data_IF_864861068876
#
_entry.id   IF_864861068876
#
_cell.length_a   1.000
_cell.length_b   1.000
_cell.length_c   1.000
_cell.angle_alpha   90.00
_cell.angle_beta   90.00
_cell.angle_gamma   90.00
#
_symmetry.space_group_name_H-M   'P 1'
#
loop_
_entity.id
_entity.type
_entity.pdbx_description
1 polymer ?
#
# COMPACT_ATOMS: atom_id res chain seq x y z
N UNK A 1 60.68 43.67 -23.63
CA UNK A 1 61.11 43.84 -25.58
C UNK A 1 59.78 43.16 -25.67
N UNK A 2 58.88 44.31 -25.67
CA UNK A 2 58.16 44.34 -27.09
C UNK A 2 56.63 43.91 -27.36
N UNK A 3 56.16 44.18 -26.86
CA UNK A 3 54.17 44.21 -27.59
C UNK A 3 54.57 44.81 -29.39
N UNK A 4 53.76 44.77 -30.31
CA UNK A 4 52.20 44.87 -29.96
C UNK A 4 51.84 44.33 -31.20
N UNK A 5 50.17 44.35 -31.44
CA UNK A 5 48.95 44.64 -31.80
C UNK A 5 48.62 44.37 -32.92
N UNK A 6 47.07 44.14 -32.64
CA UNK A 6 45.86 44.95 -33.58
C UNK A 6 45.20 44.04 -34.99
N UNK A 7 44.35 43.78 -35.44
CA UNK A 7 43.30 44.35 -35.97
C UNK A 7 42.00 43.11 -36.75
N UNK A 8 41.32 43.30 -36.07
CA UNK A 8 40.12 42.92 -37.32
C UNK A 8 39.61 43.03 -38.27
N UNK A 9 38.79 41.85 -39.15
CA UNK A 9 37.84 42.71 -40.03
C UNK A 9 36.29 42.02 -39.99
N UNK A 10 35.78 42.35 -40.54
CA UNK A 10 34.05 41.52 -40.62
C UNK A 10 34.09 40.85 -41.95
N UNK A 11 33.37 40.36 -41.77
CA UNK A 11 32.62 40.02 -43.33
C UNK A 11 31.22 39.05 -42.35
N UNK A 12 29.47 39.79 -43.00
CA UNK A 12 28.70 39.03 -42.61
C UNK A 12 27.97 37.50 -43.93
N UNK A 13 27.11 36.89 -43.64
CA UNK A 13 26.57 35.69 -44.70
C UNK A 13 26.17 34.96 -44.13
N UNK A 14 24.76 35.45 -44.24
CA UNK A 14 23.44 34.67 -44.79
C UNK A 14 22.86 33.21 -43.44
N UNK A 15 21.76 33.54 -43.48
CA UNK A 15 20.67 32.56 -42.99
C UNK A 15 20.43 31.36 -43.29
N UNK A 16 20.58 30.37 -42.97
CA UNK A 16 19.71 28.71 -43.03
C UNK A 16 19.04 28.21 -41.76
N UNK A 17 17.61 28.74 -41.77
CA UNK A 17 16.64 28.05 -40.67
C UNK A 17 16.43 26.73 -41.10
N UNK A 18 17.10 25.86 -40.16
CA UNK A 18 16.47 24.32 -40.20
C UNK A 18 15.77 24.19 -38.93
N UNK A 19 14.53 23.82 -39.02
CA UNK A 19 14.20 23.22 -37.92
C UNK A 19 14.15 21.81 -37.12
N UNK A 20 14.61 21.80 -36.44
CA UNK A 20 15.01 21.05 -35.72
C UNK A 20 13.97 20.62 -34.16
N UNK A 21 13.44 19.83 -34.44
CA UNK A 21 12.77 19.24 -33.30
C UNK A 21 13.39 18.90 -32.22
N UNK A 22 13.55 19.63 -31.16
CA UNK A 22 14.33 19.20 -29.77
C UNK A 22 12.67 18.39 -29.17
N UNK A 23 13.49 16.97 -28.54
CA UNK A 23 12.76 16.17 -27.61
C UNK A 23 12.78 17.15 -26.33
N UNK A 24 11.61 17.29 -25.83
CA UNK A 24 12.09 17.43 -24.25
C UNK A 24 12.38 16.65 -23.34
N UNK A 25 13.25 16.93 -22.79
CA UNK A 25 13.98 16.36 -21.49
C UNK A 25 12.95 16.47 -20.57
N UNK A 26 11.98 15.83 -19.79
CA UNK A 26 11.54 15.96 -18.93
C UNK A 26 11.98 15.43 -17.39
N UNK A 27 12.83 17.04 -17.27
CA UNK A 27 13.68 16.95 -15.80
C UNK A 27 12.71 16.78 -14.77
N UNK A 28 13.18 15.32 -14.32
CA UNK A 28 12.80 15.02 -13.02
C UNK A 28 13.00 16.14 -11.74
N UNK A 29 11.81 16.85 -11.84
CA UNK A 29 12.23 17.28 -10.18
C UNK A 29 12.58 16.87 -9.20
N UNK A 30 13.55 16.18 -8.68
CA UNK A 30 13.87 15.99 -7.53
C UNK A 30 13.17 17.20 -6.01
N UNK A 31 12.36 16.78 -5.94
CA UNK A 31 12.12 17.82 -5.05
C UNK A 31 12.61 17.40 -3.25
N UNK A 32 13.58 18.22 -3.25
CA UNK A 32 13.53 18.80 -1.31
C UNK A 32 12.55 18.37 -0.91
N UNK A 33 12.85 17.42 0.11
CA UNK A 33 11.99 17.30 1.49
C UNK A 33 11.09 18.59 2.07
N UNK A 34 10.32 18.53 1.94
CA UNK A 34 9.31 19.71 2.52
C UNK A 34 8.22 18.90 3.59
N UNK A 35 8.04 19.19 4.83
CA UNK A 35 6.96 18.03 5.45
C UNK A 35 5.56 18.92 5.57
N UNK A 36 5.53 19.33 4.34
CA UNK A 36 4.05 19.21 3.72
C UNK A 36 3.95 17.80 3.17
N UNK A 37 2.83 17.00 3.75
CA UNK A 37 2.25 15.90 2.85
C UNK A 37 1.54 15.79 1.92
N UNK A 38 2.23 15.01 1.09
CA UNK A 38 1.88 15.01 -0.39
C UNK A 38 0.39 14.12 -0.63
N UNK A 39 -0.57 14.71 -1.31
CA UNK A 39 -1.73 14.31 -1.56
C UNK A 39 -2.06 13.79 -3.28
N UNK A 40 -3.00 12.57 -2.84
CA UNK A 40 -3.58 12.58 -3.99
C UNK A 40 -4.99 12.36 -4.29
N UNK A 41 -5.59 12.78 -4.91
CA UNK A 41 -7.08 13.76 -5.19
C UNK A 41 -7.31 12.81 -6.37
N UNK A 42 -8.60 12.46 -6.07
CA UNK A 42 -9.86 12.44 -7.51
C UNK A 42 -11.48 12.26 -6.90
N UNK A 43 -11.91 13.72 -7.40
CA UNK A 43 -13.17 14.36 -6.57
C UNK A 43 -13.15 14.62 -5.15
N UNK A 44 -13.95 14.08 -4.36
CA UNK A 44 -14.34 14.05 -3.57
C UNK A 44 -12.73 13.16 -2.31
N UNK A 45 -12.01 12.64 -2.85
CA UNK A 45 -11.28 11.53 -2.09
C UNK A 45 -9.92 12.18 -2.11
N UNK A 46 -9.70 12.42 -1.22
CA UNK A 46 -7.75 12.60 -0.32
C UNK A 46 -7.07 11.97 0.04
N UNK A 47 -6.24 11.72 -0.35
CA UNK A 47 -5.41 10.77 0.36
C UNK A 47 -4.07 11.06 0.72
N UNK A 48 -3.64 11.10 1.88
CA UNK A 48 -2.26 11.80 2.23
C UNK A 48 -1.44 10.82 1.83
N UNK A 49 -0.16 10.71 1.38
CA UNK A 49 1.16 9.86 1.25
C UNK A 49 2.10 10.28 1.11
N UNK A 50 3.27 9.84 0.86
CA UNK A 50 4.60 9.81 1.47
C UNK A 50 5.38 8.59 0.47
N UNK A 51 6.47 8.39 0.18
CA UNK A 51 7.05 7.77 -1.00
C UNK A 51 8.77 8.26 -0.46
N UNK A 52 9.31 6.87 -0.33
CA UNK A 52 10.90 7.16 -0.16
C UNK A 52 11.74 5.96 -0.81
N UNK A 53 12.62 5.70 -0.96
CA UNK A 53 13.54 4.92 -1.84
C UNK A 53 13.20 5.59 -3.16
N UNK A 54 14.44 4.17 -4.00
CA UNK A 54 14.72 4.33 -5.42
C UNK A 54 14.23 2.65 -6.00
N UNK A 55 14.10 2.50 -6.82
CA UNK A 55 13.82 0.89 -7.38
C UNK A 55 12.62 0.61 -7.50
N UNK A 56 12.46 -0.90 -7.60
CA UNK A 56 10.87 -1.35 -8.00
C UNK A 56 10.12 -0.72 -6.93
N UNK A 57 8.94 0.00 -7.20
CA UNK A 57 7.94 -0.11 -6.25
C UNK A 57 7.55 -1.09 -5.70
N UNK A 58 7.61 -0.90 -4.05
CA UNK A 58 6.61 -1.33 -3.16
C UNK A 58 5.45 -0.89 -2.03
N UNK A 59 4.49 -1.27 -2.41
CA UNK A 59 3.33 -0.41 -1.77
C UNK A 59 2.96 -0.77 -0.28
N UNK A 60 3.50 -0.39 0.76
CA UNK A 60 3.39 -0.73 1.94
C UNK A 60 2.10 0.03 2.86
N UNK A 61 1.03 -1.06 3.10
CA UNK A 61 -0.15 -1.12 3.63
C UNK A 61 -0.06 -1.20 5.41
N UNK A 62 -0.09 -0.11 6.36
CA UNK A 62 -0.08 0.00 7.62
C UNK A 62 -1.54 -1.11 8.18
N UNK A 63 -1.20 -1.93 9.27
CA UNK A 63 -2.22 -2.37 10.09
C UNK A 63 -3.37 -1.42 10.69
N UNK A 64 -3.94 -1.89 12.12
CA UNK A 64 -4.65 -0.57 12.96
C UNK A 64 -6.33 -0.73 11.98
N UNK A 65 -6.28 -2.21 11.30
CA UNK A 65 -8.06 -1.93 10.66
C UNK A 65 -8.13 -0.60 9.71
N UNK A 66 -9.58 -0.23 10.40
CA UNK A 66 -9.91 1.55 9.43
C UNK A 66 -9.19 2.43 10.15
N UNK A 67 -8.26 2.07 11.14
CA UNK A 67 -7.45 3.42 11.37
C UNK A 67 -5.79 3.19 10.83
N UNK A 68 -5.81 2.25 9.76
CA UNK A 68 -4.56 2.34 8.61
C UNK A 68 -3.70 3.75 8.79
N UNK A 69 -2.86 3.74 9.66
CA UNK A 69 -1.94 5.64 8.95
C UNK A 69 -0.33 5.13 8.84
N UNK A 70 0.06 6.38 8.51
CA UNK A 70 1.79 6.40 7.86
C UNK A 70 1.90 6.39 9.76
N UNK A 71 1.60 7.03 10.58
CA UNK A 71 2.23 6.83 11.86
C UNK A 71 2.47 5.56 12.42
N UNK A 72 1.03 4.74 11.83
CA UNK A 72 0.77 3.31 12.38
C UNK A 72 2.31 2.54 11.63
N UNK A 73 2.01 2.51 10.58
CA UNK A 73 3.23 1.74 10.18
C UNK A 73 4.54 2.32 10.48
N UNK A 74 4.80 3.17 10.76
CA UNK A 74 6.49 3.32 11.66
C UNK A 74 6.11 3.02 12.85
N UNK A 75 5.42 3.01 13.83
CA UNK A 75 5.46 2.88 15.03
C UNK A 75 4.50 1.89 15.74
N UNK A 76 3.99 1.20 14.80
CA UNK A 76 2.65 -0.05 15.36
C UNK A 76 2.75 -1.10 15.25
N UNK A 77 3.93 -1.05 13.73
CA UNK A 77 4.22 -2.48 13.05
C UNK A 77 5.13 -2.91 14.03
N UNK A 78 5.37 -4.60 13.85
CA UNK A 78 6.53 -5.77 14.27
C UNK A 78 7.92 -4.75 14.50
N UNK A 79 8.53 -4.14 12.97
CA UNK A 79 9.40 -3.46 12.62
C UNK A 79 8.45 -2.57 11.77
N UNK A 80 9.88 -1.27 11.69
CA UNK A 80 9.49 -0.28 10.53
C UNK A 80 9.64 -0.68 9.50
N UNK A 81 8.97 -1.40 8.44
CA UNK A 81 8.67 -1.69 6.75
C UNK A 81 9.46 -0.53 5.96
N UNK A 82 9.05 0.57 6.46
CA UNK A 82 9.88 1.98 5.73
C UNK A 82 11.62 1.64 5.57
N UNK A 83 12.21 1.80 7.12
CA UNK A 83 13.65 1.52 7.12
C UNK A 83 14.07 0.55 6.77
N UNK A 84 13.74 -0.95 6.81
CA UNK A 84 13.96 -2.06 6.18
C UNK A 84 13.79 -1.84 4.82
N UNK A 85 13.25 -1.27 3.70
CA UNK A 85 13.04 -1.71 2.34
C UNK A 85 13.16 -0.40 1.44
N UNK A 86 13.50 0.83 1.97
CA UNK A 86 13.65 2.31 0.98
C UNK A 86 15.36 1.67 0.53
N UNK A 87 15.88 1.23 1.41
CA UNK A 87 17.72 1.01 0.53
C UNK A 87 17.30 -0.17 -1.00
N UNK A 88 16.19 -0.16 -0.90
CA UNK A 88 16.50 -1.24 -2.31
C UNK A 88 14.99 -1.13 -3.58
N UNK A 89 13.97 -0.37 -2.48
CA UNK A 89 12.64 -0.01 -3.16
C UNK A 89 12.31 1.25 -2.89
N UNK A 90 11.53 1.42 -3.69
CA UNK A 90 10.79 2.64 -4.24
C UNK A 90 9.20 2.62 -3.00
N UNK A 91 9.15 2.61 -1.68
CA UNK A 91 8.37 2.16 -0.99
C UNK A 91 7.11 3.49 -1.02
N UNK A 92 6.35 3.56 -1.03
CA UNK A 92 4.89 3.94 -1.59
C UNK A 92 3.93 3.28 0.34
N UNK A 93 3.65 4.84 0.64
CA UNK A 93 2.87 4.11 1.80
C UNK A 93 1.78 5.30 2.01
N UNK A 94 0.49 5.05 2.20
CA UNK A 94 -0.55 6.19 2.81
C UNK A 94 -1.25 5.74 3.99
N UNK A 95 -2.18 7.12 4.05
CA UNK A 95 -3.63 7.09 5.31
C UNK A 95 -4.56 6.02 4.57
N UNK A 96 -5.06 5.40 5.34
CA UNK A 96 -6.28 4.92 4.97
C UNK A 96 -7.38 5.93 4.68
N UNK A 97 -8.06 6.40 4.12
CA UNK A 97 -9.53 6.70 4.00
C UNK A 97 -10.19 7.03 5.14
N UNK A 98 -10.09 8.19 5.76
CA UNK A 98 -10.99 8.64 7.35
C UNK A 98 -10.66 8.02 8.19
N UNK A 99 -9.10 7.26 8.03
CA UNK A 99 -8.35 7.07 9.21
C UNK A 99 -8.11 7.81 10.53
N UNK A 100 -8.59 7.63 11.54
CA UNK A 100 -8.41 8.63 12.61
C UNK A 100 -7.05 8.80 12.94
N UNK A 101 -6.67 9.71 13.24
CA UNK A 101 -5.35 10.49 13.29
C UNK A 101 -4.60 10.70 11.79
N UNK A 102 -5.14 9.70 11.07
CA UNK A 102 -4.50 9.91 9.56
C UNK A 102 -4.92 11.56 9.17
N UNK A 103 -4.58 11.80 8.04
CA UNK A 103 -5.24 13.11 6.70
C UNK A 103 -5.89 12.58 5.39
N UNK A 104 -6.18 11.30 5.41
CA UNK A 104 -6.93 10.97 4.25
C UNK A 104 -7.91 10.97 4.90
N UNK A 105 -9.15 11.87 3.34
CA UNK A 105 -10.90 11.92 3.38
C UNK A 105 -11.67 11.80 2.47
N UNK A 106 -12.50 11.09 2.45
CA UNK A 106 -13.53 11.01 1.49
C UNK A 106 -15.05 10.48 1.61
N UNK A 107 -15.50 9.94 0.87
CA UNK A 107 -16.89 9.68 0.97
C UNK A 107 -17.02 8.47 2.05
N UNK A 108 -17.63 7.67 2.52
CA UNK A 108 -18.10 6.12 3.11
C UNK A 108 -19.02 5.62 1.85
N UNK A 109 -18.50 4.54 1.08
CA UNK A 109 -18.89 4.03 0.25
C UNK A 109 -19.52 2.90 0.25
N UNK A 110 -20.41 2.60 0.90
CA UNK A 110 -21.36 1.95 1.97
C UNK A 110 -21.75 0.49 1.21
N UNK A 111 -22.08 0.53 -0.27
CA UNK A 111 -22.21 -0.68 -0.96
C UNK A 111 -20.89 -1.25 -1.40
N UNK A 112 -19.89 -0.47 -1.88
CA UNK A 112 -18.70 -1.38 -2.10
C UNK A 112 -17.31 -0.86 -1.00
N UNK A 113 -16.86 -0.87 0.37
CA UNK A 113 -16.64 -0.32 1.19
C UNK A 113 -14.75 -0.94 1.09
N UNK A 114 -14.75 -2.36 0.92
CA UNK A 114 -13.48 -2.92 0.39
C UNK A 114 -13.04 -2.61 -0.98
N UNK A 115 -13.73 -2.29 -1.72
CA UNK A 115 -13.47 -1.47 -3.47
C UNK A 115 -12.89 -0.27 -3.47
N UNK A 116 -13.90 0.36 -2.68
CA UNK A 116 -13.28 1.95 -2.09
C UNK A 116 -11.77 1.93 -2.14
N UNK A 117 -11.54 1.41 -0.81
CA UNK A 117 -10.07 1.38 -0.93
C UNK A 117 -9.15 0.72 -1.29
N UNK A 118 -9.64 -0.43 -2.52
CA UNK A 118 -8.37 -0.69 -3.56
C UNK A 118 -8.43 0.07 -4.48
N UNK A 119 -9.67 0.58 -4.84
CA UNK A 119 -9.48 1.88 -5.80
C UNK A 119 -8.72 3.25 -5.21
N UNK A 120 -8.70 3.54 -4.02
CA UNK A 120 -7.43 4.28 -3.41
C UNK A 120 -6.04 3.90 -3.90
N UNK A 121 -5.84 3.23 -3.46
CA UNK A 121 -4.48 2.43 -3.49
C UNK A 121 -4.17 1.81 -4.72
N UNK A 122 -5.57 2.08 -5.88
CA UNK A 122 -4.35 1.52 -7.43
C UNK A 122 -4.28 3.41 -7.82
N UNK A 123 -5.30 4.06 -7.73
CA UNK A 123 -5.21 5.37 -8.30
C UNK A 123 -4.19 6.43 -7.17
N UNK A 124 -3.63 5.43 -6.34
CA UNK A 124 -2.12 6.44 -5.86
C UNK A 124 -0.97 5.89 -6.44
N UNK A 125 -1.12 4.59 -7.39
CA UNK A 125 -0.29 3.80 -8.07
C UNK A 125 -0.28 4.25 -9.54
N UNK A 126 -1.38 5.09 -10.24
CA UNK A 126 -1.64 6.12 -11.40
C UNK A 126 -1.26 6.87 -10.89
N UNK A 127 -1.79 7.69 -9.87
CA UNK A 127 -0.80 9.03 -9.88
C UNK A 127 0.56 9.36 -10.07
N UNK A 128 1.14 8.14 -9.23
CA UNK A 128 2.64 7.82 -9.36
C UNK A 128 3.50 7.55 -10.59
N UNK A 129 2.28 7.44 -11.71
CA UNK A 129 3.29 6.56 -12.50
C UNK A 129 3.41 5.47 -12.59
N UNK A 130 2.65 4.44 -11.78
CA UNK A 130 2.98 3.32 -11.33
C UNK A 130 2.28 2.27 -11.87
N UNK A 131 3.26 1.34 -13.29
CA UNK A 131 2.19 0.23 -13.76
C UNK A 131 1.94 -1.15 -12.66
N UNK A 132 3.54 -1.80 -12.54
CA UNK A 132 3.43 -2.67 -12.02
C UNK A 132 4.38 -2.38 -10.81
N UNK A 133 4.23 -3.14 -9.46
CA UNK A 133 4.75 -3.18 -8.18
C UNK A 133 4.76 -4.43 -7.69
N UNK A 134 5.30 -4.09 -6.40
CA UNK A 134 4.42 -5.10 -5.21
C UNK A 134 4.30 -4.82 -4.22
N UNK A 135 3.84 -5.21 -3.19
CA UNK A 135 2.84 -4.83 -2.26
C UNK A 135 3.13 -5.72 -0.82
N UNK A 136 2.96 -4.73 0.00
CA UNK A 136 3.27 -5.92 1.97
C UNK A 136 2.12 -4.62 2.32
N UNK A 137 1.70 -5.81 3.02
CA UNK A 137 0.76 -5.47 4.26
C UNK A 137 0.88 -6.22 5.74
N UNK A 138 0.59 -5.43 6.75
CA UNK A 138 0.44 -6.00 7.94
C UNK A 138 -1.31 -5.41 8.43
N UNK A 139 -1.76 -7.05 9.04
CA UNK A 139 -3.01 -6.97 9.79
C UNK A 139 -4.52 -6.95 8.68
N UNK A 140 -5.27 -6.12 8.44
CA UNK A 140 -6.09 -5.32 7.47
C UNK A 140 -5.50 -5.86 6.37
N UNK A 141 -3.86 -5.30 5.66
CA UNK A 141 -3.36 -4.93 4.51
C UNK A 141 -3.42 -6.39 4.15
N UNK A 142 -3.63 -7.84 4.75
CA UNK A 142 -3.96 -9.20 4.17
C UNK A 142 -5.08 -8.76 3.47
N UNK A 143 -6.36 -8.94 3.98
CA UNK A 143 -7.65 -8.63 2.74
C UNK A 143 -7.27 -7.75 1.54
N UNK A 144 -6.92 -6.05 2.11
CA UNK A 144 -6.07 -5.38 1.07
C UNK A 144 -5.49 -5.86 -0.12
N UNK A 145 -4.19 -6.88 0.37
CA UNK A 145 -3.62 -7.64 -0.87
C UNK A 145 -4.39 -8.45 -1.63
N UNK A 146 -5.60 -9.24 -0.89
CA UNK A 146 -6.29 -9.91 -1.62
C UNK A 146 -7.38 -9.21 -2.88
N UNK A 147 -7.83 -8.14 -2.56
CA UNK A 147 -8.61 -7.20 -3.26
C UNK A 147 -7.93 -6.73 -4.13
N UNK A 148 -6.44 -6.21 -3.77
CA UNK A 148 -5.90 -5.94 -5.13
C UNK A 148 -4.94 -7.28 -6.17
N UNK A 149 -4.72 -8.33 -5.74
CA UNK A 149 -4.83 -9.47 -6.19
C UNK A 149 -5.73 -9.67 -7.11
N UNK A 150 -7.36 -9.59 -6.59
CA UNK A 150 -8.57 -9.52 -7.70
C UNK A 150 -8.86 -8.33 -8.76
N UNK A 151 -8.43 -7.22 -8.36
CA UNK A 151 -8.76 -6.49 -9.06
C UNK A 151 -7.73 -5.70 -10.25
N UNK A 152 -6.64 -6.03 -9.68
CA UNK A 152 -5.06 -5.56 -11.15
C UNK A 152 -3.93 -7.09 -11.02
N UNK A 153 -4.55 -7.93 -11.06
CA UNK A 153 -3.25 -9.48 -11.03
C UNK A 153 -2.14 -8.97 -11.72
N UNK A 154 -2.75 -8.35 -12.72
CA UNK A 154 -1.20 -8.02 -13.55
C UNK A 154 -0.18 -7.17 -13.33
N UNK A 155 -0.98 -6.39 -12.20
CA UNK A 155 0.07 -5.11 -11.91
C UNK A 155 1.03 -5.52 -10.74
N UNK A 156 0.82 -6.80 -9.95
CA UNK A 156 0.86 -6.93 -8.78
C UNK A 156 1.76 -8.17 -8.94
N UNK A 157 3.46 -7.47 -8.82
CA UNK A 157 4.45 -8.87 -8.91
C UNK A 157 4.83 -10.03 -7.80
N UNK A 158 4.20 -9.65 -6.78
CA UNK A 158 4.37 -10.09 -5.65
C UNK A 158 3.82 -10.02 -4.55
N UNK A 159 3.80 -10.54 -3.41
CA UNK A 159 2.68 -10.11 -2.17
C UNK A 159 3.27 -10.07 -1.11
N UNK A 160 3.41 -9.65 -0.10
CA UNK A 160 3.85 -10.28 1.54
C UNK A 160 2.55 -9.70 2.20
N UNK A 161 2.58 -10.60 3.03
CA UNK A 161 1.03 -10.60 4.35
C UNK A 161 1.69 -10.85 5.36
N UNK A 162 1.88 -9.88 6.58
CA UNK A 162 2.16 -9.93 7.58
C UNK A 162 1.59 -10.09 8.74
N UNK A 163 0.90 -11.06 9.20
CA UNK A 163 0.05 -11.08 10.64
C UNK A 163 -1.35 -10.91 9.70
N UNK A 164 -1.42 -11.38 8.43
CA UNK A 164 -3.14 -10.77 7.68
C UNK A 164 -4.44 -11.37 8.89
N UNK A 165 -5.65 -10.11 8.77
CA UNK A 165 -6.87 -10.41 9.05
C UNK A 165 -7.24 -11.80 8.40
N UNK A 166 -8.11 -12.44 9.39
CA UNK A 166 -8.79 -13.36 8.39
C UNK A 166 -10.63 -13.22 9.03
N UNK A 167 -11.65 -13.88 9.11
CA UNK A 167 -12.49 -14.23 9.40
C UNK A 167 -12.66 -15.69 9.93
N UNK A 168 -13.62 -15.18 11.70
CA UNK A 168 -14.14 -16.61 11.88
C UNK A 168 -15.31 -16.72 12.48
N UNK A 169 -15.89 -18.26 11.89
CA UNK A 169 -17.52 -18.06 12.40
C UNK A 169 -18.12 -17.96 13.62
N UNK A 170 -16.73 -17.84 15.22
CA UNK A 170 -16.62 -18.37 16.27
C UNK A 170 -16.24 -16.47 17.13
N UNK A 171 -15.81 -15.85 15.82
CA UNK A 171 -15.85 -14.36 16.12
C UNK A 171 -16.03 -13.49 15.37
N UNK A 172 -17.39 -13.38 14.58
CA UNK A 172 -17.89 -12.88 13.51
C UNK A 172 -18.10 -11.37 13.60
N UNK A 173 -18.17 -11.36 14.82
CA UNK A 173 -18.45 -9.49 15.31
C UNK A 173 -17.18 -8.83 15.56
N UNK A 174 -16.07 -9.58 15.90
CA UNK A 174 -15.04 -8.81 16.23
C UNK A 174 -14.76 -7.53 15.45
N UNK A 175 -14.78 -7.84 14.40
CA UNK A 175 -14.20 -6.70 13.58
C UNK A 175 -15.02 -5.23 13.49
N UNK A 176 -16.48 -5.76 13.29
CA UNK A 176 -17.45 -5.19 13.64
C UNK A 176 -17.84 -3.99 15.19
N UNK A 177 -17.80 -4.99 16.13
CA UNK A 177 -17.68 -4.31 17.41
C UNK A 177 -16.41 -3.32 17.58
N UNK A 178 -15.25 -3.39 17.28
CA UNK A 178 -13.97 -2.90 17.14
C UNK A 178 -14.39 -1.37 16.75
N UNK A 179 -15.06 -1.57 15.22
CA UNK A 179 -14.67 -0.33 14.51
C UNK A 179 -15.98 0.52 15.45
N UNK A 180 -17.58 -0.10 15.30
CA UNK A 180 -18.35 0.70 16.34
C UNK A 180 -17.92 1.09 17.28
N UNK A 181 -17.09 0.58 18.19
CA UNK A 181 -16.65 1.20 19.67
C UNK A 181 -15.93 1.83 19.20
N UNK A 182 -14.65 2.29 17.99
CA UNK A 182 -13.42 3.00 17.99
C UNK A 182 -13.81 3.70 17.06
N UNK A 183 -13.25 3.46 15.62
CA UNK A 183 -13.40 3.90 14.53
C UNK A 183 -14.20 5.15 14.42
N UNK A 184 -15.87 3.89 13.99
CA UNK A 184 -17.02 5.45 13.75
C UNK A 184 -17.54 6.19 14.79
N UNK A 185 -17.12 6.01 15.80
CA UNK A 185 -17.71 7.03 16.89
C UNK A 185 -16.41 8.73 16.82
N UNK A 186 -15.25 8.16 16.43
CA UNK A 186 -13.88 9.38 16.50
C UNK A 186 -14.12 10.16 15.00
N UNK A 187 -14.47 9.04 13.68
CA UNK A 187 -14.86 9.68 12.28
C UNK A 187 -15.95 10.70 12.62
N UNK A 188 -17.37 10.16 13.72
CA UNK A 188 -18.34 11.05 13.30
C UNK A 188 -18.14 12.52 13.91
N UNK A 189 -17.51 12.75 15.15
CA UNK A 189 -16.99 13.53 15.77
C UNK A 189 -16.29 14.35 14.78
N UNK A 190 -15.28 13.73 13.82
CA UNK A 190 -14.35 14.94 12.90
C UNK A 190 -15.33 14.89 11.68
N UNK A 191 -16.19 14.08 11.59
CA UNK A 191 -17.04 14.14 9.86
C UNK A 191 -18.82 14.41 10.23
N UNK A 192 -19.31 15.69 10.17
CA UNK A 192 -20.51 16.01 10.79
C UNK A 192 -21.65 15.51 9.37
N UNK A 193 -21.14 15.22 8.43
CA UNK A 193 -21.79 14.62 7.22
C UNK A 193 -21.85 13.04 6.94
N UNK A 194 -20.81 12.33 8.31
CA UNK A 194 -20.94 10.76 8.10
C UNK A 194 -21.63 10.75 9.88
N UNK A 195 -22.83 9.72 9.51
CA UNK A 195 -23.70 9.48 10.84
C UNK A 195 -23.36 8.12 11.19
N UNK A 196 -23.43 7.73 12.74
CA UNK A 196 -23.36 6.57 12.80
C UNK A 196 -24.17 5.36 12.38
N UNK A 197 -25.39 5.95 11.78
CA UNK A 197 -26.08 4.75 10.12
C UNK A 197 -25.45 4.34 9.28
N UNK A 198 -24.71 5.66 9.05
CA UNK A 198 -24.06 5.02 7.91
C UNK A 198 -22.23 4.20 8.19
N UNK A 199 -21.86 4.45 9.04
CA UNK A 199 -20.82 3.67 10.08
C UNK A 199 -21.17 2.48 10.05
N UNK A 200 -22.17 2.06 10.90
CA UNK A 200 -22.94 0.81 10.86
C UNK A 200 -23.33 -0.15 9.64
N UNK A 201 -23.83 0.57 8.40
CA UNK A 201 -24.08 0.10 7.36
C UNK A 201 -23.16 -0.38 6.48
N UNK A 202 -21.70 0.73 6.90
CA UNK A 202 -20.40 0.56 5.78
C UNK A 202 -19.45 -1.04 6.45
N UNK A 203 -19.19 -0.94 7.75
CA UNK A 203 -18.75 -1.97 8.61
C UNK A 203 -19.60 -3.25 8.67
N UNK A 204 -20.88 -3.30 8.89
CA UNK A 204 -22.02 -4.55 8.19
C UNK A 204 -21.41 -5.14 7.04
N UNK A 205 -21.34 -3.94 6.13
CA UNK A 205 -21.22 -4.63 4.80
C UNK A 205 -19.79 -5.29 4.38
N UNK A 206 -18.91 -4.11 5.23
CA UNK A 206 -17.37 -5.17 5.32
C UNK A 206 -17.33 -6.31 5.92
N UNK A 207 -17.89 -6.34 7.01
CA UNK A 207 -17.60 -7.42 7.90
C UNK A 207 -18.42 -8.37 8.45
N UNK A 208 -20.23 -8.30 7.78
CA UNK A 208 -20.86 -9.19 8.01
C UNK A 208 -21.51 -9.64 7.25
N UNK A 209 -21.75 -9.09 6.07
CA UNK A 209 -22.22 -9.21 4.95
C UNK A 209 -21.33 -10.35 4.20
N UNK A 210 -21.75 -11.55 3.91
CA UNK A 210 -21.02 -12.53 3.80
C UNK A 210 -20.02 -12.89 3.50
N UNK A 211 -19.27 -12.70 4.62
CA UNK A 211 -17.66 -12.44 4.67
C UNK A 211 -17.44 -13.91 4.46
N UNK A 212 -16.26 -13.95 2.98
CA UNK A 212 -14.87 -14.86 2.87
C UNK A 212 -14.10 -15.35 4.17
N UNK A 213 -13.65 -16.58 3.89
CA UNK A 213 -12.67 -16.78 5.32
C UNK A 213 -11.50 -15.62 5.26
N UNK A 214 -10.98 -14.98 3.94
CA UNK A 214 -10.24 -13.63 3.89
C UNK A 214 -10.95 -12.16 3.55
N UNK A 215 -12.56 -12.15 3.94
CA UNK A 215 -13.30 -10.96 3.88
C UNK A 215 -13.43 -10.66 2.30
N UNK A 216 -12.56 -10.65 1.12
CA UNK A 216 -12.57 -10.03 0.08
C UNK A 216 -12.42 -10.74 -1.18
N UNK A 217 -12.19 -11.94 -0.85
CA UNK A 217 -11.64 -13.13 -2.31
C UNK A 217 -12.03 -14.62 -1.70
N UNK A 218 -12.51 -15.57 -2.23
CA UNK A 218 -13.34 -16.67 -2.02
C UNK A 218 -12.05 -17.56 -1.96
N UNK A 219 -12.34 -18.56 -1.51
CA UNK A 219 -11.30 -19.90 -1.52
C UNK A 219 -10.81 -20.51 -3.25
N UNK A 220 -11.31 -20.27 -3.86
CA UNK A 220 -11.35 -20.32 -5.12
C UNK A 220 -10.43 -19.34 -5.90
N UNK A 221 -10.90 -17.88 -5.57
CA UNK A 221 -10.00 -17.36 -6.39
C UNK A 221 -8.40 -17.44 -5.89
N UNK A 222 -8.46 -17.86 -4.27
CA UNK A 222 -7.00 -18.18 -3.81
C UNK A 222 -6.29 -19.27 -4.16
N UNK A 223 -6.94 -19.92 -4.70
CA UNK A 223 -6.75 -21.46 -5.30
C UNK A 223 -6.05 -21.12 -6.99
N UNK A 224 -6.94 -20.16 -7.65
CA UNK A 224 -6.40 -19.86 -8.76
C UNK A 224 -4.95 -18.82 -8.84
N UNK A 225 -4.96 -18.18 -8.46
CA UNK A 225 -4.00 -17.06 -8.12
C UNK A 225 -2.94 -17.44 -8.25
N UNK A 226 -1.70 -16.89 -8.97
CA UNK A 226 -1.02 -17.09 -9.66
C UNK A 226 0.06 -15.85 -9.18
N UNK A 227 -0.25 -14.78 -8.68
CA UNK A 227 1.03 -14.19 -8.22
C UNK A 227 1.87 -14.52 -6.81
N UNK A 228 3.20 -14.85 -6.51
CA UNK A 228 3.74 -14.90 -5.62
C UNK A 228 3.51 -14.47 -4.01
N UNK A 229 3.12 -15.01 -3.08
CA UNK A 229 2.69 -14.45 -1.99
C UNK A 229 3.21 -15.39 -0.99
N UNK A 230 3.85 -14.56 0.00
CA UNK A 230 4.62 -14.72 1.67
C UNK A 230 3.78 -14.51 2.53
N UNK A 231 3.42 -14.93 3.22
CA UNK A 231 2.51 -15.45 4.45
C UNK A 231 3.18 -15.78 5.77
N UNK A 232 3.19 -14.23 6.50
CA UNK A 232 3.81 -14.20 8.19
C UNK A 232 2.88 -14.45 8.52
N UNK A 233 2.81 -15.79 9.21
CA UNK A 233 1.61 -15.91 10.28
C UNK A 233 1.25 -15.38 11.49
N UNK A 234 -0.16 -15.11 12.46
CA UNK A 234 0.09 -15.19 13.21
C UNK A 234 -1.18 -15.51 14.30
N UNK A 235 -1.16 -16.01 15.48
CA UNK A 235 -2.54 -16.22 16.09
C UNK A 235 -2.67 -15.56 17.52
N UNK A 236 -3.62 -14.34 17.04
CA UNK A 236 -4.54 -14.09 17.84
C UNK A 236 -6.15 -13.75 17.15
N UNK A 237 -6.92 -12.82 18.31
CA UNK A 237 -8.16 -12.78 17.80
C UNK A 237 -8.30 -12.03 16.37
N UNK A 238 -7.53 -11.22 16.24
CA UNK A 238 -7.90 -10.73 14.77
C UNK A 238 -6.80 -11.32 13.67
N UNK A 239 -6.22 -12.22 13.82
CA UNK A 239 -5.00 -12.44 13.11
C UNK A 239 -4.94 -13.97 13.18
N UNK A 240 -5.75 -15.08 12.85
CA UNK A 240 -6.40 -16.21 12.88
C UNK A 240 -4.99 -16.99 12.47
N UNK A 241 -4.57 -18.08 13.00
CA UNK A 241 -3.00 -18.93 12.10
C UNK A 241 -4.03 -19.78 11.43
N UNK A 242 -5.00 -20.09 11.61
CA UNK A 242 -5.91 -21.06 10.65
C UNK A 242 -6.11 -20.79 9.39
N UNK A 243 -6.56 -19.68 9.55
CA UNK A 243 -6.80 -18.55 8.22
C UNK A 243 -6.02 -18.43 7.29
N UNK A 244 -4.93 -18.07 7.86
CA UNK A 244 -3.35 -17.45 7.28
C UNK A 244 -2.80 -18.73 6.93
N UNK A 245 -3.10 -19.79 7.52
CA UNK A 245 -2.57 -20.88 7.03
C UNK A 245 -3.61 -22.04 6.05
N UNK A 246 -4.19 -21.62 6.23
CA UNK A 246 -5.92 -22.22 4.77
C UNK A 246 -5.72 -21.62 3.30
N UNK A 247 -5.17 -19.97 4.24
CA UNK A 247 -5.13 -19.40 2.39
C UNK A 247 -3.71 -19.80 1.77
N UNK A 248 -2.57 -20.05 2.84
CA UNK A 248 -1.34 -20.56 2.28
C UNK A 248 -1.09 -21.85 1.44
N UNK A 249 -2.07 -22.89 2.25
CA UNK A 249 -2.36 -23.82 1.68
C UNK A 249 -3.31 -23.98 -0.40
N UNK A 250 -4.01 -23.34 -0.18
CA UNK A 250 -4.55 -22.91 -1.44
C UNK A 250 -4.01 -22.34 -2.55
N UNK A 251 -3.26 -21.46 -2.27
CA UNK A 251 -1.91 -20.50 -3.03
C UNK A 251 -1.18 -20.74 -3.86
N UNK A 252 -1.13 -21.42 -4.82
CA UNK A 252 -0.48 -22.39 -5.68
C UNK A 252 1.06 -21.71 -5.48
N UNK A 253 1.41 -20.52 -5.21
CA UNK A 253 2.86 -19.90 -5.41
C UNK A 253 3.29 -19.54 -3.90
N UNK A 254 2.40 -20.03 -2.81
CA UNK A 254 2.86 -19.23 -1.76
C UNK A 254 3.75 -19.86 -0.69
N UNK A 255 4.37 -18.59 0.22
CA UNK A 255 5.49 -19.21 0.72
C UNK A 255 4.67 -18.63 2.09
N UNK A 256 5.37 -19.47 3.02
CA UNK A 256 5.42 -19.13 4.67
C UNK A 256 6.34 -19.10 5.71
N UNK A 257 6.44 -18.15 6.37
CA UNK A 257 7.46 -18.09 7.40
C UNK A 257 7.70 -19.05 8.43
N UNK A 258 8.54 -18.99 9.17
CA UNK A 258 8.44 -20.04 10.41
C UNK A 258 7.50 -18.96 11.40
N UNK A 259 6.95 -19.82 12.42
CA UNK A 259 5.77 -19.45 13.50
C UNK A 259 6.68 -19.80 14.40
N UNK A 260 6.87 -18.97 15.82
CA UNK A 260 6.24 -17.60 15.69
C UNK A 260 7.30 -16.45 15.09
N UNK A 261 7.02 -15.78 14.35
CA UNK A 261 8.08 -15.33 13.85
C UNK A 261 8.56 -13.74 14.39
N UNK A 262 7.93 -13.39 14.75
CA UNK A 262 7.79 -11.77 15.63
C UNK A 262 7.93 -12.08 17.48
N UNK A 263 7.61 -13.24 18.15
CA UNK A 263 8.14 -13.77 19.14
C UNK A 263 9.07 -14.80 19.25
N UNK A 264 10.13 -14.94 20.16
CA UNK A 264 10.97 -13.72 20.63
C UNK A 264 11.37 -12.85 19.57
N UNK A 265 11.41 -11.33 20.04
CA UNK A 265 11.84 -10.24 19.32
C UNK A 265 12.78 -10.45 18.05
N UNK A 266 13.83 -11.45 18.97
CA UNK A 266 15.28 -11.95 18.37
C UNK A 266 14.75 -12.85 16.91
N UNK A 267 13.56 -12.84 16.53
CA UNK A 267 13.04 -13.52 15.60
C UNK A 267 12.58 -12.94 14.56
N UNK A 268 12.41 -11.45 14.61
CA UNK A 268 12.10 -10.62 13.47
C UNK A 268 13.06 -9.97 12.06
N UNK A 269 14.51 -10.31 13.22
CA UNK A 269 15.00 -10.29 11.31
C UNK A 269 15.91 -11.34 10.55
N UNK A 270 15.09 -12.55 11.12
CA UNK A 270 15.14 -13.45 10.82
C UNK A 270 14.22 -13.27 9.52
N UNK A 271 12.54 -13.02 10.10
CA UNK A 271 11.15 -12.63 8.84
C UNK A 271 11.67 -12.05 7.94
N UNK A 272 12.23 -11.47 8.25
CA UNK A 272 13.27 -9.34 7.83
C UNK A 272 13.51 -10.10 6.75
N UNK A 273 14.63 -10.96 6.65
CA UNK A 273 15.60 -11.51 6.17
C UNK A 273 14.94 -12.52 5.21
N UNK A 274 13.73 -12.94 5.11
CA UNK A 274 13.06 -14.32 4.16
C UNK A 274 12.32 -12.90 3.38
N UNK A 275 11.55 -11.97 3.82
CA UNK A 275 11.25 -10.72 3.31
C UNK A 275 11.89 -10.68 1.87
N UNK A 276 13.16 -10.20 2.75
CA UNK A 276 13.84 -9.35 1.66
C UNK A 276 14.30 -10.51 0.38
N UNK A 277 14.26 -11.54 0.46
CA UNK A 277 14.49 -12.89 -0.07
C UNK A 277 13.36 -13.28 -1.14
N UNK A 278 12.26 -13.60 -0.86
CA UNK A 278 11.04 -13.18 -1.79
C UNK A 278 10.93 -12.17 -2.80
N UNK A 279 11.05 -10.85 -1.49
CA UNK A 279 10.64 -9.56 -2.60
C UNK A 279 11.91 -10.13 -3.52
N UNK A 280 13.51 -9.99 -3.57
CA UNK A 280 14.61 -10.48 -4.48
C UNK A 280 14.11 -11.28 -5.41
N UNK A 281 13.94 -12.43 -5.07
CA UNK A 281 13.63 -13.71 -5.99
C UNK A 281 12.89 -13.74 -7.17
N UNK A 282 11.37 -12.50 -7.05
CA UNK A 282 10.47 -11.92 -7.71
C UNK A 282 10.44 -10.61 -8.15
N UNK A 283 11.70 -10.02 -8.52
CA UNK A 283 11.73 -8.73 -9.02
C UNK A 283 11.54 -8.53 -10.21
N UNK A 284 12.06 -9.42 -11.51
CA UNK A 284 11.54 -9.71 -12.88
C UNK A 284 10.91 -10.32 -13.52
N UNK A 285 9.44 -10.94 -12.33
CA UNK A 285 8.17 -11.95 -12.79
C UNK A 285 7.53 -10.72 -13.46
#
# INVERSE_FOLDING_TARGET
MDDPTRRDILAAGTVATALGTTPALFAQQVGQGGTGGRFYEKGPVRIAYQETGAGLPLLLIAGGGLNSTISGLITGSPFNPIEEFKGEYRCIFADLRNANGGQSSGPLEIDRPWDSHADDQLGLMDHLGIDKFMVMGFCIGGPFIWNLLKRAPDRIVAAVQAQPSGSRPEMRDLFYDTNMKGWGPELVKRRPDITMEMVDKFVTKMYRTNPDFVFTVTRDFVRNCQTPVLILPDDIPAHPYAVAMEAAMLAPKAEVSIFPWKEPKERIPLAVRQIHSFLRAHRHA
#
